data_IF_704086168531
#
_entry.id   IF_704086168531
#
_cell.length_a   1.000
_cell.length_b   1.000
_cell.length_c   1.000
_cell.angle_alpha   90.00
_cell.angle_beta   90.00
_cell.angle_gamma   90.00
#
_symmetry.space_group_name_H-M   'P 1'
#
loop_
_entity.id
_entity.type
_entity.pdbx_description
1 polymer ?
#
# COMPACT_ATOMS: atom_id res chain seq x y z
N UNK A 1 1.97 -25.12 -1.36
CA UNK A 1 2.52 -25.50 -2.61
C UNK A 1 4.11 -24.37 -2.19
N UNK A 2 4.62 -24.65 -1.89
CA UNK A 2 5.54 -23.24 -1.26
C UNK A 2 6.06 -22.94 -3.07
N UNK A 3 5.71 -21.42 -3.38
CA UNK A 3 5.98 -20.54 -4.46
C UNK A 3 7.03 -20.35 -4.08
N UNK A 4 8.33 -20.50 -4.59
CA UNK A 4 9.93 -20.12 -4.42
C UNK A 4 9.64 -18.80 -5.24
N UNK A 5 9.94 -17.76 -4.33
CA UNK A 5 9.65 -16.43 -5.14
C UNK A 5 11.05 -16.21 -5.98
N UNK A 6 11.43 -15.26 -7.19
CA UNK A 6 12.40 -15.34 -7.40
C UNK A 6 13.13 -14.48 -7.10
N UNK A 7 12.68 -13.54 -6.31
CA UNK A 7 13.90 -12.75 -5.96
C UNK A 7 14.18 -13.15 -4.24
N UNK A 8 15.25 -13.30 -4.12
CA UNK A 8 15.67 -13.55 -2.76
C UNK A 8 15.79 -11.78 -2.24
N UNK A 9 15.77 -10.94 -2.26
CA UNK A 9 15.69 -10.04 -1.49
C UNK A 9 14.51 -9.68 -0.96
N UNK A 10 13.27 -10.20 -1.46
CA UNK A 10 11.49 -9.79 -1.34
C UNK A 10 11.59 -11.16 0.45
N UNK A 11 12.20 -11.98 0.19
CA UNK A 11 12.40 -12.91 1.49
C UNK A 11 13.00 -12.34 2.40
N UNK A 12 13.93 -11.80 2.35
CA UNK A 12 14.73 -10.54 3.27
C UNK A 12 13.91 -9.75 4.22
N UNK A 13 13.39 -9.41 3.19
CA UNK A 13 12.00 -8.15 3.61
C UNK A 13 11.18 -8.85 4.31
N UNK A 14 10.54 -9.80 4.40
CA UNK A 14 9.41 -10.63 4.96
C UNK A 14 9.46 -11.60 5.74
N UNK A 15 10.13 -11.60 7.06
CA UNK A 15 10.12 -12.54 7.99
C UNK A 15 9.14 -13.20 8.65
N UNK A 16 8.79 -14.60 8.01
CA UNK A 16 7.61 -15.17 8.74
C UNK A 16 8.21 -15.94 9.30
N UNK A 17 7.38 -16.51 10.83
CA UNK A 17 7.55 -17.11 11.60
C UNK A 17 7.90 -18.69 11.50
N UNK A 18 8.67 -19.38 11.92
CA UNK A 18 8.65 -20.83 11.50
C UNK A 18 7.00 -22.00 11.33
N UNK A 19 6.25 -21.75 12.13
CA UNK A 19 5.03 -21.91 12.08
C UNK A 19 3.94 -21.45 11.90
N UNK A 20 4.33 -20.19 10.56
CA UNK A 20 3.42 -19.19 9.56
C UNK A 20 3.74 -19.37 8.53
N UNK A 21 2.59 -19.02 7.91
CA UNK A 21 2.74 -19.15 6.41
C UNK A 21 2.13 -17.75 5.68
N UNK A 22 2.71 -17.61 4.13
CA UNK A 22 2.37 -15.34 3.93
C UNK A 22 1.76 -16.46 2.65
N UNK A 23 0.57 -16.36 2.37
CA UNK A 23 0.02 -16.41 1.07
C UNK A 23 0.07 -15.36 0.01
N UNK A 24 0.56 -16.55 -1.47
CA UNK A 24 0.72 -16.25 -2.52
C UNK A 24 -0.33 -16.26 -3.23
N UNK A 25 -1.06 -15.11 -3.79
CA UNK A 25 -2.29 -15.84 -4.43
C UNK A 25 -2.13 -15.16 -6.12
N UNK A 26 -2.52 -15.96 -6.95
CA UNK A 26 -2.19 -15.53 -8.69
C UNK A 26 -3.90 -15.46 -8.86
N UNK A 27 -3.98 -14.25 -9.39
CA UNK A 27 -5.18 -14.11 -10.21
C UNK A 27 -5.21 -14.56 -11.61
N UNK A 28 -6.29 -15.22 -11.78
CA UNK A 28 -6.61 -15.69 -13.01
C UNK A 28 -6.27 -14.73 -13.86
N UNK A 29 -5.96 -13.67 -14.02
CA UNK A 29 -5.52 -12.36 -15.08
C UNK A 29 -3.83 -12.23 -15.34
N UNK A 30 -3.26 -13.05 -14.18
CA UNK A 30 -1.72 -12.87 -14.37
C UNK A 30 -1.39 -12.60 -13.32
N UNK A 31 -1.83 -11.40 -12.15
CA UNK A 31 -1.26 -10.95 -10.94
C UNK A 31 -0.87 -11.17 -10.01
N UNK A 32 0.33 -11.81 -9.67
CA UNK A 32 0.22 -12.18 -8.36
C UNK A 32 0.24 -11.02 -7.22
N UNK A 33 0.23 -11.58 -6.25
CA UNK A 33 -0.60 -10.60 -4.80
C UNK A 33 0.16 -11.56 -3.63
N UNK A 34 0.91 -10.41 -2.70
CA UNK A 34 1.50 -11.45 -1.37
C UNK A 34 0.19 -10.69 -0.19
N UNK A 35 -0.09 -11.89 0.73
CA UNK A 35 -0.50 -11.27 2.05
C UNK A 35 0.76 -10.16 2.97
N UNK A 36 0.12 -9.21 3.77
CA UNK A 36 0.88 -8.47 4.53
C UNK A 36 1.08 -9.61 5.73
N UNK A 37 0.21 -9.94 6.15
CA UNK A 37 -0.07 -10.76 7.23
C UNK A 37 0.34 -12.41 7.46
N UNK A 38 0.92 -13.09 7.89
CA UNK A 38 1.04 -14.14 8.58
C UNK A 38 0.04 -15.24 8.87
N UNK A 39 -0.90 -16.30 8.86
CA UNK A 39 -1.74 -17.10 9.20
C UNK A 39 -1.05 -18.46 9.69
N UNK A 40 -2.22 -19.30 10.11
CA UNK A 40 -1.75 -20.98 10.41
C UNK A 40 -2.00 -21.61 9.31
N UNK A 41 -0.61 -22.46 9.30
CA UNK A 41 -0.57 -23.29 8.33
C UNK A 41 -1.82 -24.39 8.29
N UNK A 42 -2.32 -24.91 7.49
CA UNK A 42 -3.95 -25.41 7.33
C UNK A 42 -4.99 -25.33 7.90
N UNK A 43 -5.10 -24.10 8.38
CA UNK A 43 -6.36 -23.44 8.84
C UNK A 43 -7.41 -22.80 8.27
N UNK A 44 -8.18 -23.16 8.16
CA UNK A 44 -9.21 -22.26 6.81
C UNK A 44 -10.40 -21.80 7.76
N UNK A 45 -11.18 -20.54 7.41
CA UNK A 45 -12.32 -20.31 8.08
C UNK A 45 -12.91 -20.98 8.13
N UNK A 46 -14.65 -20.00 8.49
CA UNK A 46 -15.68 -21.10 8.00
C UNK A 46 -16.57 -20.77 6.49
N UNK A 47 -15.93 -20.31 5.73
CA UNK A 47 -16.06 -20.31 4.51
C UNK A 47 -14.71 -20.94 3.67
N UNK A 48 -13.46 -21.68 3.91
CA UNK A 48 -12.77 -22.62 3.89
C UNK A 48 -11.56 -21.84 3.12
N UNK A 49 -11.55 -20.82 3.82
CA UNK A 49 -10.44 -19.62 3.88
C UNK A 49 -9.29 -19.73 4.10
N UNK A 50 -7.91 -20.01 3.51
CA UNK A 50 -6.48 -19.88 4.67
C UNK A 50 -6.75 -18.50 5.23
N UNK A 51 -6.70 -17.69 4.36
CA UNK A 51 -6.66 -16.27 4.42
C UNK A 51 -7.71 -15.64 4.58
N UNK A 52 -8.09 -15.58 5.86
CA UNK A 52 -8.73 -14.69 6.55
C UNK A 52 -8.04 -13.81 7.66
N UNK A 53 -9.22 -12.83 8.35
CA UNK A 53 -8.85 -11.99 9.90
C UNK A 53 -8.90 -12.84 10.93
N UNK A 54 -9.91 -14.13 10.84
CA UNK A 54 -10.10 -14.86 11.67
C UNK A 54 -8.55 -15.90 11.99
N UNK A 55 -8.16 -15.97 10.42
CA UNK A 55 -6.78 -16.99 10.69
C UNK A 55 -5.35 -15.89 10.99
N UNK A 56 -5.79 -15.07 10.79
CA UNK A 56 -4.63 -13.94 10.71
C UNK A 56 -3.72 -14.33 12.50
N UNK A 57 -2.34 -14.41 12.24
CA UNK A 57 -1.87 -14.55 13.86
C UNK A 57 -0.61 -13.58 13.59
N UNK A 58 -0.88 -12.76 12.58
CA UNK A 58 0.28 -11.47 13.14
C UNK A 58 0.28 -10.51 11.85
N UNK A 59 1.17 -9.27 11.42
CA UNK A 59 1.49 -8.77 10.79
C UNK A 59 2.81 -8.64 10.31
N UNK A 60 3.01 -8.90 9.08
CA UNK A 60 5.20 -9.14 8.87
C UNK A 60 5.07 -7.79 8.12
N UNK A 61 4.12 -6.84 7.94
CA UNK A 61 4.44 -5.25 7.02
C UNK A 61 3.38 -4.90 7.47
N UNK A 62 3.62 -3.49 7.90
CA UNK A 62 2.45 -2.28 7.51
C UNK A 62 2.77 -1.54 6.64
N UNK A 63 1.32 -1.87 5.58
CA UNK A 63 1.50 -1.59 4.32
C UNK A 63 0.33 -0.47 4.10
N UNK A 64 0.94 0.64 2.80
CA UNK A 64 0.18 1.69 2.68
C UNK A 64 0.39 1.64 1.40
N UNK A 65 -1.08 2.06 0.27
CA UNK A 65 -1.82 1.93 -0.73
C UNK A 65 -1.72 3.57 -1.42
N UNK A 66 -1.08 3.85 -1.98
CA UNK A 66 -1.37 4.92 -2.91
C UNK A 66 -1.50 5.00 -4.18
N UNK A 67 -2.57 5.20 -4.81
CA UNK A 67 -3.48 5.44 -5.86
C UNK A 67 -3.42 7.06 -6.76
N UNK A 68 -2.70 6.38 -7.88
CA UNK A 68 -2.56 7.63 -8.70
C UNK A 68 -3.71 8.22 -9.16
N UNK A 69 -5.06 7.42 -9.14
CA UNK A 69 -6.47 8.06 -9.39
C UNK A 69 -6.71 9.27 -8.96
N UNK A 70 -6.67 9.66 -7.44
CA UNK A 70 -6.70 10.79 -6.56
C UNK A 70 -6.11 12.04 -7.48
N UNK A 71 -4.96 11.81 -7.74
CA UNK A 71 -4.09 12.84 -8.51
C UNK A 71 -5.25 13.37 -9.74
N UNK A 72 -5.11 12.03 -10.40
CA UNK A 72 -5.99 12.44 -11.74
C UNK A 72 -7.23 13.43 -11.40
N UNK A 73 -7.72 12.60 -10.56
CA UNK A 73 -9.31 13.45 -10.06
C UNK A 73 -8.72 14.80 -9.52
N UNK A 74 -8.20 15.21 -9.28
CA UNK A 74 -7.61 16.38 -8.71
C UNK A 74 -7.12 17.30 -9.66
N UNK A 75 -6.46 17.07 -10.52
CA UNK A 75 -5.97 17.66 -11.84
C UNK A 75 -7.33 17.82 -12.63
N UNK A 76 -8.21 17.13 -12.97
CA UNK A 76 -9.07 17.07 -14.20
C UNK A 76 -10.42 18.13 -12.88
N UNK A 77 -10.75 18.67 -11.57
CA UNK A 77 -11.12 18.84 -11.35
C UNK A 77 -10.79 20.58 -11.41
N UNK A 78 -9.30 20.59 -10.84
CA UNK A 78 -8.70 21.99 -11.01
C UNK A 78 -8.77 23.15 -12.50
N UNK A 79 -9.28 21.96 -13.14
CA UNK A 79 -9.39 22.20 -14.73
C UNK A 79 -11.10 22.48 -15.17
N UNK A 80 -11.78 22.42 -14.18
CA UNK A 80 -13.42 22.61 -14.48
C UNK A 80 -14.03 21.62 -14.86
N UNK A 81 -12.96 20.60 -15.11
CA UNK A 81 -13.23 19.16 -16.06
C UNK A 81 -14.49 18.19 -14.86
N UNK A 82 -15.89 17.82 -14.89
CA UNK A 82 -16.27 17.01 -14.29
C UNK A 82 -15.78 15.54 -13.96
N UNK A 83 -15.97 15.18 -12.91
CA UNK A 83 -15.95 13.79 -12.82
C UNK A 83 -16.87 12.84 -12.93
N UNK A 84 -16.74 11.61 -13.53
CA UNK A 84 -17.44 10.84 -13.44
C UNK A 84 -17.94 10.26 -12.30
N UNK A 85 -19.60 10.18 -11.94
CA UNK A 85 -20.17 9.31 -10.81
C UNK A 85 -19.05 8.02 -10.45
N UNK A 86 -18.94 7.34 -11.33
CA UNK A 86 -18.84 5.95 -11.25
C UNK A 86 -17.09 5.77 -11.05
N UNK A 87 -16.65 5.12 -9.90
CA UNK A 87 -15.56 5.10 -10.25
C UNK A 87 -14.57 4.21 -10.78
N UNK A 88 -15.01 3.26 -11.57
CA UNK A 88 -15.15 2.45 -12.98
C UNK A 88 -14.51 3.25 -14.09
N UNK A 89 -15.42 4.60 -14.18
CA UNK A 89 -15.12 5.47 -15.40
C UNK A 89 -14.39 6.58 -15.24
N UNK A 90 -13.98 6.79 -13.80
CA UNK A 90 -12.76 7.56 -13.17
C UNK A 90 -11.28 6.57 -13.89
N UNK A 91 -11.59 6.15 -13.26
CA UNK A 91 -10.40 4.46 -13.69
C UNK A 91 -9.95 3.97 -15.05
N UNK A 92 -10.99 3.93 -15.82
CA UNK A 92 -10.51 3.77 -17.14
C UNK A 92 -10.53 4.86 -17.90
N UNK A 93 -10.54 6.22 -17.45
CA UNK A 93 -9.74 7.40 -17.95
C UNK A 93 -8.68 7.30 -17.65
N UNK A 94 -8.00 7.15 -16.39
CA UNK A 94 -6.83 6.82 -16.08
C UNK A 94 -5.94 6.01 -17.00
N UNK A 95 -6.46 4.67 -16.99
CA UNK A 95 -6.03 4.11 -17.92
C UNK A 95 -5.50 4.23 -19.14
N UNK A 96 -6.32 5.10 -20.27
CA UNK A 96 -5.98 6.05 -21.03
C UNK A 96 -4.56 6.96 -21.19
N UNK A 97 -4.17 7.17 -20.11
CA UNK A 97 -3.17 8.53 -19.82
C UNK A 97 -2.08 7.67 -20.96
N UNK A 98 -1.19 9.07 -21.63
CA UNK A 98 -0.07 8.21 -22.05
C UNK A 98 1.00 8.00 -21.19
N UNK A 99 1.81 7.42 -21.37
CA UNK A 99 2.99 6.96 -20.76
C UNK A 99 3.82 7.58 -20.07
N UNK A 100 3.86 8.63 -20.88
CA UNK A 100 4.66 9.78 -20.31
C UNK A 100 4.12 10.68 -19.31
N UNK A 101 3.38 10.94 -19.67
CA UNK A 101 2.09 11.36 -18.96
C UNK A 101 1.94 10.76 -17.44
N UNK A 102 1.96 9.06 -17.35
CA UNK A 102 1.80 8.34 -16.43
C UNK A 102 3.23 8.36 -15.51
N UNK A 103 3.93 8.95 -16.60
CA UNK A 103 5.44 8.15 -15.29
C UNK A 103 5.66 9.64 -14.83
N UNK A 104 5.19 10.87 -15.41
CA UNK A 104 5.47 12.20 -14.77
C UNK A 104 4.13 12.56 -13.22
N UNK A 105 3.28 11.52 -13.72
CA UNK A 105 2.44 11.96 -12.78
C UNK A 105 2.73 10.97 -11.77
N UNK A 106 3.49 9.77 -11.64
CA UNK A 106 3.91 8.65 -11.05
C UNK A 106 5.10 9.34 -9.79
N UNK A 107 6.44 10.48 -10.78
CA UNK A 107 7.52 10.67 -10.12
C UNK A 107 6.77 11.80 -9.14
N UNK A 108 5.85 12.64 -9.52
CA UNK A 108 5.17 13.93 -8.81
C UNK A 108 4.83 13.11 -7.61
N UNK A 109 3.64 11.95 -7.54
CA UNK A 109 3.06 11.26 -6.87
C UNK A 109 4.12 10.95 -5.52
N UNK A 110 4.76 9.87 -5.82
CA UNK A 110 6.34 9.50 -4.86
C UNK A 110 6.65 10.89 -4.19
N UNK A 111 7.57 11.84 -4.64
CA UNK A 111 7.99 12.65 -4.54
C UNK A 111 7.07 13.28 -3.31
N UNK A 112 5.97 14.32 -4.04
CA UNK A 112 4.77 14.91 -2.93
C UNK A 112 4.85 14.04 -1.80
N UNK A 113 3.79 13.16 -2.03
CA UNK A 113 2.31 12.59 -1.61
C UNK A 113 3.74 11.67 -0.52
N UNK A 114 4.23 10.77 -1.24
CA UNK A 114 4.82 9.84 -0.94
C UNK A 114 5.78 9.95 0.50
N UNK A 115 6.46 11.02 0.24
CA UNK A 115 7.11 12.35 1.69
C UNK A 115 6.78 11.94 2.43
N UNK A 116 5.55 12.77 2.65
CA UNK A 116 4.77 12.66 3.68
C UNK A 116 4.66 11.37 4.00
N UNK A 117 4.56 10.63 4.08
CA UNK A 117 4.36 9.33 4.50
C UNK A 117 5.70 9.06 5.51
N UNK A 118 6.94 9.16 4.64
CA UNK A 118 7.97 9.17 5.47
C UNK A 118 8.45 9.94 6.29
N UNK A 119 7.88 11.32 5.66
CA UNK A 119 7.65 12.41 7.34
C UNK A 119 6.97 11.93 8.69
N UNK A 120 6.07 11.56 8.08
CA UNK A 120 4.81 11.08 9.26
C UNK A 120 5.67 9.94 10.14
N UNK A 121 6.05 8.98 9.63
CA UNK A 121 6.56 7.69 9.53
C UNK A 121 7.70 8.11 10.63
N UNK A 122 8.62 8.91 10.11
CA UNK A 122 9.66 9.33 10.88
C UNK A 122 10.86 8.35 9.96
N UNK A 123 10.47 7.71 8.91
CA UNK A 123 11.39 6.61 8.42
C UNK A 123 10.97 6.55 7.07
N UNK A 124 11.90 6.23 6.36
CA UNK A 124 11.50 5.46 4.89
C UNK A 124 11.22 4.20 5.09
N UNK A 125 10.04 4.04 3.72
CA UNK A 125 9.51 2.25 3.92
C UNK A 125 10.63 1.47 3.82
N UNK A 126 10.38 0.73 4.36
CA UNK A 126 11.32 -0.93 4.10
C UNK A 126 11.32 -0.99 2.70
N UNK A 127 10.42 -0.80 1.95
CA UNK A 127 10.36 -1.39 0.55
C UNK A 127 9.43 -0.57 -0.36
N UNK A 128 9.30 -0.16 -1.10
CA UNK A 128 8.67 1.23 -2.16
C UNK A 128 8.28 0.14 -3.26
N UNK A 129 7.21 -0.08 -3.68
CA UNK A 129 6.67 -0.43 -5.30
C UNK A 129 6.28 -0.09 -5.85
N UNK A 130 6.48 0.37 -7.32
CA UNK A 130 5.70 0.90 -8.07
C UNK A 130 4.46 -0.02 -8.48
N UNK A 131 3.22 0.18 -8.46
CA UNK A 131 2.37 -1.15 -8.73
C UNK A 131 1.63 -0.96 -9.92
N UNK A 132 2.64 0.17 -11.22
CA UNK A 132 2.28 0.41 -12.48
C UNK A 132 0.85 1.65 -11.81
N UNK A 133 0.32 1.87 -10.83
CA UNK A 133 -0.98 3.08 -11.09
C UNK A 133 -0.82 3.42 -9.81
N UNK A 134 0.33 3.33 -8.91
CA UNK A 134 0.49 4.13 -7.75
C UNK A 134 1.70 3.25 -7.24
N UNK A 135 1.78 3.61 -5.50
CA UNK A 135 3.01 3.02 -5.26
C UNK A 135 2.26 2.09 -3.63
N UNK A 136 3.09 1.02 -3.46
CA UNK A 136 2.74 0.36 -2.17
C UNK A 136 3.92 0.47 -1.20
N UNK A 137 3.79 1.14 -0.40
CA UNK A 137 4.80 1.82 0.62
C UNK A 137 4.58 0.15 1.89
N UNK A 138 5.70 -0.22 2.25
CA UNK A 138 6.00 -1.17 3.08
C UNK A 138 6.97 -1.13 4.21
N UNK A 139 6.35 -1.04 5.49
CA UNK A 139 7.26 -0.95 6.78
C UNK A 139 7.60 -2.04 7.40
N UNK A 140 8.42 -2.54 7.01
CA UNK A 140 8.96 -4.28 7.87
C UNK A 140 9.00 -4.45 9.22
N UNK A 141 8.09 -5.54 10.13
CA UNK A 141 8.18 -5.58 11.24
C UNK A 141 9.33 -6.60 11.74
N UNK A 142 10.16 -6.19 12.64
CA UNK A 142 11.29 -7.11 12.55
C UNK A 142 10.88 -7.87 13.76
N UNK A 143 9.66 -8.03 14.69
CA UNK A 143 9.12 -9.17 15.69
C UNK A 143 7.78 -9.55 15.50
N UNK A 144 7.58 -9.56 14.06
CA UNK A 144 5.52 -9.37 14.21
C UNK A 144 4.99 -10.81 14.93
N UNK A 145 5.54 -11.23 16.24
CA UNK A 145 5.15 -11.86 17.12
C UNK A 145 4.85 -11.20 18.37
N UNK A 146 4.77 -10.36 18.59
CA UNK A 146 5.08 -8.93 19.65
C UNK A 146 4.15 -8.20 19.37
N UNK A 147 4.09 -8.05 17.80
CA UNK A 147 3.06 -6.71 18.35
C UNK A 147 1.90 -7.20 17.67
N UNK A 148 1.06 -6.31 18.44
CA UNK A 148 -0.87 -6.55 18.51
C UNK A 148 -1.06 -5.82 17.59
N UNK A 149 -2.00 -6.87 16.74
CA UNK A 149 -2.55 -6.48 15.12
C UNK A 149 -3.29 -5.60 15.49
N UNK A 150 -4.04 -5.09 16.79
CA UNK A 150 -5.09 -3.72 17.15
C UNK A 150 -4.25 -2.61 17.33
N UNK A 151 -2.78 -2.96 17.70
CA UNK A 151 -1.97 -1.61 17.96
C UNK A 151 -1.92 -1.45 16.45
N UNK A 152 -1.00 -2.14 15.79
CA UNK A 152 -0.82 -1.77 13.76
C UNK A 152 -2.41 -1.39 13.44
N UNK A 153 -3.19 -1.86 13.57
CA UNK A 153 -4.82 -0.97 12.97
C UNK A 153 -4.90 0.33 13.09
N UNK A 154 -4.39 0.69 14.83
CA UNK A 154 -4.94 1.90 14.97
C UNK A 154 -3.90 2.52 14.51
N UNK A 155 -2.38 2.48 14.43
CA UNK A 155 -1.66 3.08 13.89
C UNK A 155 -1.62 3.33 12.52
N UNK A 156 -2.14 2.09 11.92
CA UNK A 156 -2.42 2.48 10.56
C UNK A 156 -3.15 3.59 10.36
N UNK A 157 -4.49 3.48 10.59
CA UNK A 157 -5.24 4.46 10.49
C UNK A 157 -4.86 5.81 10.82
N UNK A 158 -4.21 6.00 12.02
CA UNK A 158 -3.73 7.20 12.33
C UNK A 158 -2.85 8.28 11.51
N UNK A 159 -1.94 7.40 10.92
CA UNK A 159 -1.15 7.40 10.01
C UNK A 159 -1.75 7.78 8.40
N UNK A 160 -2.59 7.08 7.88
CA UNK A 160 -3.09 7.02 7.07
C UNK A 160 -4.52 8.62 7.11
N UNK A 161 -4.65 8.84 8.06
CA UNK A 161 -5.00 10.25 8.15
C UNK A 161 -4.18 11.35 8.60
N UNK A 162 -3.23 11.53 8.76
CA UNK A 162 -2.42 12.43 8.86
C UNK A 162 -1.65 12.96 7.89
N UNK A 163 -1.46 11.50 6.70
CA UNK A 163 -1.12 11.31 5.39
C UNK A 163 -2.06 12.39 4.64
N UNK A 164 -3.46 12.02 4.82
CA UNK A 164 -4.23 12.64 4.06
C UNK A 164 -4.60 14.07 4.57
N UNK A 165 -4.65 14.49 5.44
CA UNK A 165 -4.36 15.75 5.84
C UNK A 165 -3.46 16.94 5.19
N UNK A 166 -2.31 16.45 5.40
CA UNK A 166 -0.97 16.95 4.86
C UNK A 166 -1.34 17.03 3.60
N UNK A 167 -1.50 15.89 2.74
CA UNK A 167 -1.80 16.17 1.60
C UNK A 167 -2.73 16.72 1.03
N UNK A 168 -3.63 17.28 1.97
CA UNK A 168 -4.98 18.14 1.02
C UNK A 168 -4.24 19.40 1.22
N UNK A 169 -3.65 19.68 2.20
CA UNK A 169 -3.05 21.01 2.69
C UNK A 169 -2.15 21.43 1.71
N UNK A 170 -1.15 20.32 1.68
CA UNK A 170 -0.49 20.41 -0.14
C UNK A 170 -0.86 20.82 -1.41
N UNK A 171 -2.05 20.20 -1.84
CA UNK A 171 -3.10 20.12 -2.81
C UNK A 171 -3.63 21.67 -2.65
N UNK A 172 -3.72 22.32 -1.49
CA UNK A 172 -4.49 23.83 -1.76
C UNK A 172 -3.40 24.91 -1.80
N UNK A 173 -1.60 24.48 -1.48
CA UNK A 173 -0.80 25.42 -2.22
C UNK A 173 -0.31 25.49 -3.31
N UNK A 174 -0.82 24.01 -4.19
CA UNK A 174 -0.51 24.29 -5.71
C UNK A 174 -1.15 24.96 -6.81
N UNK A 175 -0.81 25.58 -7.65
CA UNK A 175 -1.31 26.41 -8.84
C UNK A 175 -1.56 24.91 -10.08
N UNK A 176 -3.12 24.81 -10.46
CA UNK A 176 -4.13 25.16 -9.53
C UNK A 176 -4.36 24.37 -9.12
N UNK A 177 -4.89 24.67 -7.63
CA UNK A 177 -4.82 24.27 -6.21
C UNK A 177 -5.56 22.64 -6.23
N UNK A 178 -5.19 21.31 -5.69
CA UNK A 178 -5.54 20.21 -6.00
C UNK A 178 -6.87 19.93 -4.76
N UNK A 179 -8.17 19.95 -4.82
CA UNK A 179 -8.79 19.85 -3.87
C UNK A 179 -9.13 18.35 -3.34
N UNK A 180 -8.86 17.46 -3.92
CA UNK A 180 -8.86 16.11 -3.59
C UNK A 180 -7.76 14.70 -3.47
N UNK A 181 -6.52 15.75 -2.99
CA UNK A 181 -5.66 14.76 -2.31
C UNK A 181 -5.91 14.61 -1.16
N UNK A 182 -6.65 15.25 -0.29
CA UNK A 182 -7.59 14.39 0.97
C UNK A 182 -7.83 12.83 1.09
N UNK A 183 -7.31 12.57 0.15
CA UNK A 183 -7.78 10.81 -0.27
C UNK A 183 -6.90 10.14 -0.91
N UNK A 184 -5.56 10.56 -0.68
CA UNK A 184 -4.60 9.78 -1.48
C UNK A 184 -4.12 8.93 -0.84
N UNK A 185 -4.12 8.43 0.13
CA UNK A 185 -4.16 6.90 0.97
C UNK A 185 -5.52 6.59 1.30
N UNK A 186 -5.28 5.54 1.18
CA UNK A 186 -6.58 4.41 1.25
C UNK A 186 -6.72 3.97 2.56
N UNK A 187 -7.75 3.81 3.68
CA UNK A 187 -7.44 2.87 4.87
C UNK A 187 -8.03 1.55 4.88
N UNK A 188 -7.25 0.96 5.40
CA UNK A 188 -7.46 -0.88 5.24
C UNK A 188 -8.08 -1.16 6.50
N UNK A 189 -9.24 -1.95 6.63
CA UNK A 189 -10.29 -2.60 7.54
C UNK A 189 -9.53 -3.45 8.01
N UNK A 190 -8.60 -4.30 7.61
CA UNK A 190 -7.36 -5.46 8.27
C UNK A 190 -6.17 -5.19 7.48
N UNK A 191 -5.09 -4.50 8.36
CA UNK A 191 -4.00 -4.90 7.95
C UNK A 191 -3.21 -5.76 7.84
N UNK A 192 -3.58 -7.25 8.49
CA UNK A 192 -3.35 -8.39 8.35
C UNK A 192 -3.82 -9.11 7.27
N UNK A 193 -5.34 -8.73 6.96
CA UNK A 193 -5.56 -9.79 5.82
C UNK A 193 -5.65 -8.95 4.63
N UNK A 194 -4.76 -7.76 4.01
CA UNK A 194 -4.47 -6.92 3.12
C UNK A 194 -3.33 -8.42 2.41
N UNK A 195 -3.96 -8.17 0.74
CA UNK A 195 -3.03 -8.04 -0.26
C UNK A 195 -2.47 -7.43 -0.93
N UNK A 196 -1.16 -7.15 -0.88
CA UNK A 196 -0.24 -6.23 -2.23
C UNK A 196 0.19 -6.75 -3.03
N UNK A 197 0.88 -6.48 -4.12
CA UNK A 197 0.88 -7.02 -5.34
C UNK A 197 2.59 -7.30 -5.14
N UNK A 198 2.85 -8.77 -5.71
CA UNK A 198 4.16 -9.44 -5.41
C UNK A 198 4.64 -8.14 -6.54
N UNK A 199 5.93 -7.62 -6.28
CA UNK A 199 7.51 -7.68 -7.42
C UNK A 199 7.93 -8.77 -7.87
N UNK A 200 7.86 -8.18 -9.49
CA UNK A 200 7.90 -8.82 -10.75
C UNK A 200 7.23 -9.43 -11.46
N UNK A 201 5.51 -9.15 -10.98
CA UNK A 201 4.58 -9.78 -11.27
C UNK A 201 4.16 -8.32 -12.51
N UNK A 202 2.87 -8.56 -12.62
CA UNK A 202 1.82 -7.87 -13.99
C UNK A 202 0.95 -6.92 -13.21
N UNK A 203 0.48 -5.73 -13.13
CA UNK A 203 -0.52 -4.90 -12.99
C UNK A 203 -1.85 -5.65 -13.93
N UNK A 204 -2.34 -6.38 -13.30
CA UNK A 204 -3.19 -7.00 -14.66
C UNK A 204 -4.80 -6.10 -14.22
N UNK A 205 -5.22 -5.08 -14.03
CA UNK A 205 -6.21 -4.08 -13.41
C UNK A 205 -6.53 -3.29 -14.34
N UNK A 206 -5.73 -2.95 -15.74
CA UNK A 206 -6.70 -2.59 -17.07
C UNK A 206 -5.70 -4.00 -18.26
N UNK A 207 -7.53 -4.62 -18.96
CA UNK A 207 -6.71 -5.47 -19.63
C UNK A 207 -6.10 -5.60 -20.75
N UNK A 208 -5.94 -4.29 -21.38
CA UNK A 208 -5.54 -3.77 -22.77
C UNK A 208 -4.16 -2.87 -22.41
N UNK A 209 -3.97 -2.76 -20.65
CA UNK A 209 -2.53 -2.32 -20.47
C UNK A 209 -2.09 -2.88 -19.02
N UNK A 210 -1.33 -4.19 -19.71
CA UNK A 210 -0.79 -4.53 -18.18
C UNK A 210 0.81 -3.55 -17.90
N UNK A 211 1.02 -3.68 -16.73
CA UNK A 211 1.83 -2.68 -16.54
C UNK A 211 3.32 -3.32 -15.02
N UNK A 212 4.39 -3.39 -15.60
CA UNK A 212 5.41 -4.39 -14.40
C UNK A 212 4.97 -4.04 -13.47
N UNK A 213 5.25 -4.56 -12.05
CA UNK A 213 5.40 -4.24 -10.23
C UNK A 213 7.01 -4.41 -10.05
N UNK A 214 7.27 -3.12 -9.85
CA UNK A 214 8.57 -3.23 -9.67
C UNK A 214 9.16 -2.38 -8.67
N UNK A 215 10.16 -2.95 -7.69
CA UNK A 215 10.78 -2.47 -6.36
C UNK A 215 11.42 -0.67 -7.28
N UNK A 216 10.91 0.19 -6.77
CA UNK A 216 11.56 1.51 -6.84
C UNK A 216 12.90 1.62 -5.57
N UNK A 217 12.40 1.74 -4.75
CA UNK A 217 13.42 1.93 -3.49
C UNK A 217 13.14 0.31 -2.21
N UNK A 218 14.52 0.11 -2.04
CA UNK A 218 14.41 -0.53 -0.24
C UNK A 218 15.47 0.07 0.51
N UNK A 219 14.98 0.12 1.87
CA UNK A 219 15.57 -0.01 2.82
C UNK A 219 16.17 -0.34 3.92
N UNK A 220 16.73 -0.57 5.25
CA UNK A 220 17.18 -1.26 6.06
C UNK A 220 15.77 -0.72 7.42
N UNK A 221 15.21 -0.08 7.55
CA UNK A 221 14.08 -0.06 7.87
C UNK A 221 13.42 -1.20 8.81
N UNK A 222 13.18 -0.88 9.82
CA UNK A 222 12.64 -2.03 10.30
C UNK A 222 11.12 -1.88 11.02
N UNK A 223 10.54 -2.14 12.06
CA UNK A 223 9.52 -1.33 13.08
C UNK A 223 9.57 -2.44 14.04
N UNK A 224 10.12 -2.04 15.11
CA UNK A 224 10.06 -3.00 16.14
C UNK A 224 8.44 -2.66 17.28
N UNK A 225 8.80 -3.63 18.41
CA UNK A 225 7.47 -3.43 18.89
C UNK A 225 7.51 -1.86 19.92
N UNK A 226 8.79 -1.14 20.05
CA UNK A 226 8.94 -0.22 20.75
C UNK A 226 8.52 0.95 19.75
N UNK A 227 9.10 1.34 18.64
CA UNK A 227 8.69 1.88 17.47
C UNK A 227 7.48 1.79 17.20
N UNK A 228 6.31 1.21 17.15
CA UNK A 228 4.98 1.24 16.84
C UNK A 228 4.37 1.57 18.04
N UNK A 229 4.91 1.35 19.17
CA UNK A 229 3.93 2.41 20.63
C UNK A 229 4.54 3.71 20.44
N UNK A 230 5.59 4.22 20.51
CA UNK A 230 6.11 5.53 19.87
C UNK A 230 5.06 6.22 18.93
N UNK A 231 5.51 5.76 18.11
CA UNK A 231 4.67 5.97 16.47
C UNK A 231 3.17 6.18 17.12
N UNK A 232 2.09 5.01 17.60
CA UNK A 232 1.13 4.91 18.42
C UNK A 232 0.84 6.08 19.05
N UNK A 233 1.92 6.31 20.09
CA UNK A 233 1.50 7.36 21.34
C UNK A 233 1.67 8.85 20.57
N UNK A 234 2.21 8.94 20.20
CA UNK A 234 2.41 10.78 18.90
C UNK A 234 1.23 10.98 18.29
N UNK A 235 0.82 9.61 17.62
CA UNK A 235 -0.88 10.18 16.69
C UNK A 235 -1.68 10.06 17.34
N UNK A 236 -1.61 9.66 18.51
CA UNK A 236 -2.98 9.65 19.86
C UNK A 236 -3.58 10.40 20.26
N UNK A 237 -1.84 11.61 20.29
CA UNK A 237 -2.12 13.19 21.32
C UNK A 237 -3.02 14.35 20.29
N UNK A 238 -2.69 13.81 19.06
CA UNK A 238 -3.39 15.16 18.25
C UNK A 238 -5.07 14.74 18.07
#
# INVERSE_FOLDING_TARGET
MNAQHPDTRVRAVWPTPPEGCCYVEQSLKGGDYISTGYFHRGTVDKRGRGRSVENCQGVTSLFFDLDLLGLVDAARLARGQALPDKAADRKAHMYQMPEEQRQEWLDLLLQDVGGILETVMGAPPTLTICSGWGFHFHYAISEPMRVEKAALQELHAAVVDECNRQASELGQTLHPPLTTYHKAYDRTHDVGARLARAPGSQNTKCEWRMLPVDVVAASETLLDSDTVGRLRQQWQRQ
#
